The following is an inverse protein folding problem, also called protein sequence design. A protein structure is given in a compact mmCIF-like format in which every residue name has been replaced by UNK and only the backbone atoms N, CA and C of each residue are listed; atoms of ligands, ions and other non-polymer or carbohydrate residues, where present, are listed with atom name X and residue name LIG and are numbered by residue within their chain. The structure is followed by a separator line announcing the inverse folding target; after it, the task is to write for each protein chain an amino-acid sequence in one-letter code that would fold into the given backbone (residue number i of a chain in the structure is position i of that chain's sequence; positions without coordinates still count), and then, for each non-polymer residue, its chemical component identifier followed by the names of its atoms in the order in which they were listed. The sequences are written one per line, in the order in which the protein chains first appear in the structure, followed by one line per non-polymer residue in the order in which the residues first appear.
data_IF_596219028097
#
_entry.id   IF_596219028097
#
_cell.length_a   1.000
_cell.length_b   1.000
_cell.length_c   1.000
_cell.angle_alpha   90.00
_cell.angle_beta   90.00
_cell.angle_gamma   90.00
#
_symmetry.space_group_name_H-M   'P 1'
#
loop_
_entity.id
_entity.type
_entity.pdbx_description
1 polymer ?
#
# COMPACT_ATOMS: atom_id res chain seq x y z
N UNK A 1 13.31 24.42 30.38
CA UNK A 1 12.58 23.17 29.99
C UNK A 1 13.26 22.77 27.97
N UNK A 2 14.11 22.11 28.07
CA UNK A 2 14.63 21.81 26.75
C UNK A 2 14.35 20.61 26.31
N UNK A 3 14.05 20.50 24.74
CA UNK A 3 13.31 19.03 24.80
C UNK A 3 14.55 17.86 24.79
N UNK A 4 14.37 16.73 24.93
CA UNK A 4 15.09 15.57 25.14
C UNK A 4 16.44 15.27 24.50
N UNK A 5 15.94 15.93 23.06
CA UNK A 5 16.96 15.60 21.95
C UNK A 5 17.51 17.14 21.57
N UNK A 6 17.26 18.35 22.19
CA UNK A 6 17.55 19.37 22.02
C UNK A 6 17.30 19.98 20.35
N UNK A 7 16.47 19.18 20.03
CA UNK A 7 15.58 19.53 18.48
C UNK A 7 14.18 20.42 19.26
N UNK A 8 14.02 21.91 18.83
CA UNK A 8 12.88 21.93 18.56
C UNK A 8 11.69 21.32 18.35
N UNK A 9 10.53 20.66 18.36
CA UNK A 9 9.52 20.28 17.73
C UNK A 9 8.37 21.05 17.87
N UNK A 10 7.50 20.55 16.43
CA UNK A 10 6.16 21.56 16.35
C UNK A 10 4.83 20.68 15.91
N UNK A 11 3.86 20.68 16.86
CA UNK A 11 3.10 19.63 16.15
C UNK A 11 2.01 20.07 15.02
N UNK A 12 2.24 19.45 14.05
CA UNK A 12 1.42 19.19 13.40
C UNK A 12 0.22 18.77 13.14
N UNK A 13 -0.81 19.77 12.97
CA UNK A 13 -2.29 18.96 12.70
C UNK A 13 -2.88 19.34 11.61
N UNK A 14 -3.88 18.26 10.84
CA UNK A 14 -3.98 18.17 9.41
C UNK A 14 -5.68 17.83 9.58
N UNK A 15 -6.67 18.84 9.15
CA UNK A 15 -7.91 18.73 9.48
C UNK A 15 -8.91 18.63 7.97
N UNK A 16 -10.01 17.61 7.97
CA UNK A 16 -10.36 17.48 6.88
C UNK A 16 -11.55 18.72 6.63
N UNK A 17 -11.93 19.69 7.64
CA UNK A 17 -13.09 20.17 8.30
C UNK A 17 -12.79 21.56 8.57
N UNK A 18 -13.19 22.71 8.69
CA UNK A 18 -13.27 24.11 9.07
C UNK A 18 -13.16 24.62 10.87
N UNK A 19 -14.34 23.60 11.21
CA UNK A 19 -14.38 23.42 12.27
C UNK A 19 -13.81 23.02 13.45
N UNK A 20 -12.50 21.51 13.13
CA UNK A 20 -11.57 21.09 13.61
C UNK A 20 -10.62 21.02 13.51
N UNK A 21 -10.10 22.30 12.48
CA UNK A 21 -9.47 22.99 11.69
C UNK A 21 -9.09 24.50 13.20
N UNK A 22 -10.42 25.07 12.95
CA UNK A 22 -10.38 26.42 13.85
C UNK A 22 -9.83 25.72 15.87
N UNK A 23 -10.83 24.67 16.00
CA UNK A 23 -10.74 24.22 16.88
C UNK A 23 -9.09 23.80 17.44
N UNK A 24 -8.30 23.31 16.10
CA UNK A 24 -6.90 22.33 17.09
C UNK A 24 -6.05 24.05 16.72
N UNK A 25 -6.55 24.77 16.40
CA UNK A 25 -5.32 25.85 16.16
C UNK A 25 -5.07 26.86 17.56
N UNK A 26 -5.73 25.96 18.71
CA UNK A 26 -5.63 26.55 20.03
C UNK A 26 -5.71 27.82 20.30
N UNK A 27 -4.79 28.12 21.26
CA UNK A 27 -3.94 27.10 22.35
C UNK A 27 -4.26 26.77 23.40
N UNK A 28 -3.52 25.74 23.40
CA UNK A 28 -4.01 24.53 24.55
C UNK A 28 -3.04 24.74 25.73
N UNK A 29 -3.97 25.06 27.05
CA UNK A 29 -3.31 25.20 28.04
C UNK A 29 -2.79 23.99 28.75
N UNK A 30 -1.87 23.62 29.19
CA UNK A 30 -1.67 22.55 30.21
C UNK A 30 -0.54 22.94 31.36
N UNK A 31 -1.65 22.67 32.56
CA UNK A 31 -1.53 23.10 33.83
C UNK A 31 -2.90 23.26 35.04
N UNK A 32 -1.89 22.75 35.91
CA UNK A 32 -3.42 22.73 37.36
C UNK A 32 -3.85 24.50 36.80
N UNK A 33 -5.08 24.46 37.68
CA UNK A 33 -6.26 25.46 37.48
C UNK A 33 -5.45 27.24 38.19
N UNK A 34 -5.72 28.12 37.32
CA UNK A 34 -4.93 28.96 37.90
C UNK A 34 -3.49 29.24 37.05
N UNK A 35 -2.97 28.29 36.87
CA UNK A 35 -1.41 28.39 36.63
C UNK A 35 -1.08 27.97 35.02
N UNK A 36 -0.71 28.62 33.93
CA UNK A 36 -0.11 28.26 32.76
C UNK A 36 1.40 27.40 32.80
N UNK A 37 1.40 26.48 33.29
CA UNK A 37 2.59 25.52 33.42
C UNK A 37 3.51 25.11 31.48
N UNK A 38 2.24 25.35 30.49
CA UNK A 38 2.60 25.13 28.99
C UNK A 38 1.73 25.44 28.17
N UNK A 39 1.92 26.09 27.29
CA UNK A 39 0.69 25.94 26.07
C UNK A 39 1.55 25.67 24.77
N UNK A 40 0.31 25.03 24.19
CA UNK A 40 0.67 24.43 22.86
C UNK A 40 0.22 24.97 21.93
N UNK A 41 0.61 25.84 20.93
CA UNK A 41 0.27 26.22 19.62
C UNK A 41 0.34 25.30 18.11
N UNK A 42 -0.23 24.59 17.94
CA UNK A 42 -0.29 23.71 16.71
C UNK A 42 0.06 24.80 15.63
N UNK A 43 0.61 23.96 14.29
CA UNK A 43 0.80 24.07 13.16
C UNK A 43 -0.90 23.54 12.24
N UNK A 44 -1.72 24.18 12.06
CA UNK A 44 -2.80 23.56 11.78
C UNK A 44 -2.99 23.87 10.03
N UNK A 45 -3.21 23.00 9.51
CA UNK A 45 -3.65 22.66 7.80
C UNK A 45 -5.08 22.20 7.86
N UNK A 46 -5.82 23.18 7.04
CA UNK A 46 -7.10 22.58 6.60
C UNK A 46 -7.60 23.16 5.57
N UNK A 47 -9.11 23.14 5.26
CA UNK A 47 -9.62 23.73 4.21
C UNK A 47 -9.42 25.04 3.83
N UNK A 48 -9.07 25.64 4.81
CA UNK A 48 -9.49 27.10 4.71
C UNK A 48 -8.04 27.60 4.27
N UNK A 49 -6.73 27.35 4.60
CA UNK A 49 -5.56 27.28 4.12
C UNK A 49 -4.80 26.67 3.65
N UNK A 50 -5.03 25.55 3.29
CA UNK A 50 -4.38 24.54 2.16
C UNK A 50 -5.10 25.04 1.15
N UNK A 51 -4.63 25.05 -0.01
CA UNK A 51 -5.42 25.36 -1.49
C UNK A 51 -5.28 24.04 -2.27
N UNK A 52 -6.40 23.34 -2.64
CA UNK A 52 -6.70 22.07 -3.49
C UNK A 52 -5.51 22.58 -4.49
N UNK A 53 -4.51 21.49 -4.52
CA UNK A 53 -3.96 21.08 -6.08
C UNK A 53 -4.39 19.88 -7.07
N UNK A 54 -5.05 20.45 -8.42
CA UNK A 54 -5.53 19.69 -9.08
C UNK A 54 -4.74 19.62 -10.50
N UNK A 55 -3.83 20.21 -10.61
CA UNK A 55 -2.66 20.24 -11.39
C UNK A 55 -1.53 19.49 -11.45
N UNK A 56 -1.09 18.50 -12.11
CA UNK A 56 -0.35 17.71 -11.87
C UNK A 56 0.83 18.37 -11.95
N UNK A 57 1.57 18.75 -12.93
CA UNK A 57 2.94 19.82 -12.66
C UNK A 57 3.39 20.61 -11.24
N UNK A 58 2.20 21.11 -10.94
CA UNK A 58 1.93 21.72 -9.85
C UNK A 58 2.26 20.90 -8.68
N UNK A 59 1.72 19.68 -8.92
CA UNK A 59 1.77 18.48 -7.38
C UNK A 59 3.40 18.14 -7.54
N UNK A 60 3.87 17.81 -8.80
CA UNK A 60 5.17 17.68 -9.10
C UNK A 60 6.20 18.84 -8.87
N UNK A 61 6.29 19.75 -8.47
CA UNK A 61 6.89 20.51 -7.89
C UNK A 61 6.95 20.47 -6.71
N UNK A 62 6.06 20.24 -5.89
CA UNK A 62 6.58 19.86 -4.16
C UNK A 62 5.28 18.85 -3.76
N UNK A 63 5.86 17.77 -3.86
CA UNK A 63 4.83 16.16 -4.09
C UNK A 63 4.45 16.28 -1.91
N UNK A 64 5.49 17.14 -1.33
CA UNK A 64 4.70 17.39 0.45
C UNK A 64 3.71 17.99 0.10
N UNK A 65 3.52 19.58 -0.02
CA UNK A 65 2.66 20.07 -0.60
C UNK A 65 0.97 19.33 -0.82
N UNK A 66 1.24 19.08 -2.28
CA UNK A 66 0.54 17.80 -2.56
C UNK A 66 -0.63 16.96 -2.13
N UNK A 67 0.59 16.01 -1.09
CA UNK A 67 0.17 15.26 -0.23
C UNK A 67 -0.58 15.83 0.68
N UNK A 68 -0.46 17.07 1.70
CA UNK A 68 -1.01 17.98 2.65
C UNK A 68 -2.38 18.11 1.86
N UNK A 69 -2.47 18.75 0.57
CA UNK A 69 -3.05 19.24 -0.43
C UNK A 69 -4.23 18.26 -0.23
N UNK A 70 -4.04 17.13 -0.58
CA UNK A 70 -5.02 15.94 -1.10
C UNK A 70 -5.35 14.86 0.72
N UNK A 71 -4.67 15.56 1.15
CA UNK A 71 -5.44 15.15 2.83
C UNK A 71 -6.03 15.70 3.32
N UNK A 72 -6.20 16.75 3.51
CA UNK A 72 -6.42 18.30 4.08
C UNK A 72 -8.13 18.31 3.14
N UNK A 73 -8.31 17.56 2.19
CA UNK A 73 -9.28 17.83 0.72
C UNK A 73 -10.16 16.43 0.49
N UNK A 74 -9.89 15.30 1.55
CA UNK A 74 -9.89 14.03 1.84
C UNK A 74 -11.58 13.80 1.54
N UNK A 75 -12.04 15.04 2.29
CA UNK A 75 -13.48 15.15 2.63
C UNK A 75 -14.46 16.14 1.25
N UNK A 76 -13.71 16.81 0.94
CA UNK A 76 -14.19 17.63 -0.69
C UNK A 76 -14.86 17.03 -1.78
N UNK A 77 -15.56 17.86 -2.40
CA UNK A 77 -16.04 17.26 -3.35
C UNK A 77 -14.80 17.28 -5.00
N UNK A 78 -13.64 17.85 -4.94
CA UNK A 78 -12.46 18.05 -5.47
C UNK A 78 -11.63 16.71 -5.17
N UNK A 79 -12.18 16.03 -4.26
CA UNK A 79 -10.99 15.15 -3.60
C UNK A 79 -10.60 13.87 -4.50
N UNK A 80 -11.60 13.76 -5.61
CA UNK A 80 -10.59 12.64 -7.15
C UNK A 80 -9.90 13.46 -7.85
N UNK A 81 -10.47 14.56 -8.42
CA UNK A 81 -9.42 15.35 -8.78
C UNK A 81 -7.94 16.19 -8.32
N UNK A 82 -8.07 16.16 -7.00
CA UNK A 82 -6.70 16.11 -6.31
C UNK A 82 -6.23 14.96 -5.98
N UNK A 83 -6.63 13.83 -5.59
CA UNK A 83 -5.95 12.51 -5.85
C UNK A 83 -5.63 12.53 -7.36
N UNK A 84 -6.27 12.57 -8.42
CA UNK A 84 -5.70 12.10 -9.80
C UNK A 84 -4.26 13.29 -9.81
N UNK A 85 -4.31 14.57 -9.35
CA UNK A 85 -3.34 15.49 -9.90
C UNK A 85 -1.94 14.69 -9.30
N UNK A 86 -2.04 14.16 -7.91
CA UNK A 86 -1.06 13.75 -7.17
C UNK A 86 -0.71 12.60 -7.16
N UNK A 87 -1.72 11.13 -7.87
CA UNK A 87 -1.18 10.34 -8.68
C UNK A 87 -0.46 10.58 -9.72
N UNK A 88 -0.29 11.66 -10.52
CA UNK A 88 0.14 12.26 -12.15
C UNK A 88 1.56 12.41 -11.96
N UNK A 89 1.68 13.26 -10.72
CA UNK A 89 2.64 13.74 -10.44
C UNK A 89 3.62 12.74 -9.67
N UNK A 90 3.51 11.85 -8.68
CA UNK A 90 3.65 10.80 -8.54
C UNK A 90 4.45 9.76 -9.53
N UNK A 91 3.75 9.92 -10.45
CA UNK A 91 4.14 9.01 -12.05
C UNK A 91 5.35 9.59 -12.52
N UNK A 92 5.98 10.48 -12.10
CA UNK A 92 7.12 11.24 -12.53
C UNK A 92 8.34 11.31 -11.28
N UNK A 93 7.71 10.68 -10.41
CA UNK A 93 8.49 11.34 -9.01
C UNK A 93 9.63 9.44 -8.83
N UNK A 94 10.71 9.68 -8.02
CA UNK A 94 11.99 8.63 -7.61
C UNK A 94 11.13 7.57 -7.00
N UNK A 95 11.64 6.29 -6.70
CA UNK A 95 10.94 5.01 -6.02
C UNK A 95 10.62 5.37 -4.32
N UNK A 96 11.66 6.46 -4.44
CA UNK A 96 11.72 6.25 -2.35
C UNK A 96 10.13 7.69 -2.04
N UNK A 97 10.64 8.57 -2.98
CA UNK A 97 9.66 9.53 -2.59
C UNK A 97 8.28 9.00 -2.86
N UNK A 98 7.91 8.22 -4.45
CA UNK A 98 6.61 7.46 -4.33
C UNK A 98 6.47 6.40 -2.87
N UNK A 99 6.41 5.75 -3.02
CA UNK A 99 6.49 4.97 -1.73
C UNK A 99 6.00 5.51 -0.23
N UNK A 100 6.96 6.61 -0.05
CA UNK A 100 6.74 7.80 0.92
C UNK A 100 5.60 8.76 1.01
N UNK A 101 5.10 9.22 -0.10
CA UNK A 101 4.01 9.69 -0.10
C UNK A 101 3.20 8.90 -0.37
N UNK A 102 3.33 7.54 -0.83
CA UNK A 102 1.84 7.13 -0.92
C UNK A 102 1.31 6.45 0.70
N UNK A 103 2.48 5.98 1.22
CA UNK A 103 1.88 5.21 2.30
C UNK A 103 1.22 6.63 3.23
N UNK A 104 2.23 7.77 3.25
CA UNK A 104 1.23 8.90 4.45
C UNK A 104 0.66 9.18 3.69
N UNK A 105 0.18 9.47 2.21
CA UNK A 105 -1.46 9.43 2.03
C UNK A 105 -2.45 8.51 2.57
N UNK A 106 -2.31 7.00 1.99
CA UNK A 106 -3.05 6.12 2.75
C UNK A 106 -3.39 5.92 3.84
N UNK A 107 -2.28 6.80 4.93
CA UNK A 107 -2.93 7.02 6.38
C UNK A 107 -3.63 7.95 6.44
N UNK A 108 -3.05 9.49 5.87
CA UNK A 108 -4.00 10.51 6.06
C UNK A 108 -5.01 10.66 5.88
N UNK A 109 -5.74 9.85 4.70
CA UNK A 109 -6.92 9.92 4.15
C UNK A 109 -7.62 8.99 5.21
N UNK A 110 -7.40 7.98 6.18
CA UNK A 110 -7.88 7.54 6.91
C UNK A 110 -9.18 7.26 7.10
N UNK A 111 -10.47 7.28 7.35
CA UNK A 111 -11.83 6.42 6.68
C UNK A 111 -12.64 7.29 5.54
N UNK A 112 -12.16 7.78 5.12
CA UNK A 112 -12.65 8.66 3.88
C UNK A 112 -12.81 7.98 2.46
N UNK A 113 -13.85 8.72 1.68
CA UNK A 113 -14.05 7.82 0.46
C UNK A 113 -13.33 8.15 -0.17
N UNK A 114 -12.73 8.79 -0.24
CA UNK A 114 -11.62 9.50 -1.12
C UNK A 114 -9.71 8.27 -1.20
N UNK A 115 -10.20 7.80 0.15
CA UNK A 115 -9.35 6.84 0.06
C UNK A 115 -9.34 5.76 -0.49
N UNK A 116 -10.70 4.92 -1.09
CA UNK A 116 -10.96 4.18 -1.88
C UNK A 116 -10.82 4.52 -3.30
N UNK A 117 -11.27 5.84 -3.30
CA UNK A 117 -10.57 6.35 -4.70
C UNK A 117 -9.15 6.60 -5.04
N UNK A 118 -8.74 7.16 -4.42
CA UNK A 118 -6.68 6.67 -3.79
C UNK A 118 -6.30 5.17 -4.09
N UNK A 119 -7.19 4.16 -3.58
CA UNK A 119 -6.86 2.88 -3.95
C UNK A 119 -7.35 2.48 -5.08
N UNK A 120 -7.94 2.57 -5.87
CA UNK A 120 -8.61 2.59 -7.38
C UNK A 120 -7.65 3.35 -8.30
N UNK A 121 -6.93 4.29 -8.20
CA UNK A 121 -6.28 5.19 -8.54
C UNK A 121 -4.87 4.57 -9.32
N UNK A 122 -4.30 4.14 -7.67
CA UNK A 122 -3.14 3.37 -7.67
C UNK A 122 -3.40 1.90 -8.47
N UNK A 123 -4.64 1.44 -8.35
CA UNK A 123 -4.56 -0.06 -9.15
C UNK A 123 -5.16 0.07 -10.37
N UNK A 124 -5.68 1.54 -11.25
CA UNK A 124 -6.19 1.34 -12.02
C UNK A 124 -4.98 2.15 -12.82
N UNK A 125 -4.43 3.03 -12.02
CA UNK A 125 -2.78 2.89 -12.79
C UNK A 125 -1.95 2.21 -12.20
N UNK A 126 -2.05 0.64 -12.26
CA UNK A 126 -1.12 -0.14 -11.79
C UNK A 126 0.09 0.87 -12.45
N UNK A 127 1.17 0.87 -12.14
CA UNK A 127 2.70 1.29 -12.55
C UNK A 127 2.86 0.28 -13.98
N UNK A 128 3.06 1.07 -15.28
CA UNK A 128 3.15 0.92 -16.06
C UNK A 128 4.33 -0.33 -16.21
N UNK A 129 4.09 -1.46 -17.01
CA UNK A 129 4.93 -2.47 -17.15
C UNK A 129 6.35 -2.51 -17.33
N UNK A 130 7.57 -2.80 -16.63
CA UNK A 130 8.98 -2.58 -16.83
C UNK A 130 9.82 -1.65 -16.37
N UNK A 131 9.99 -1.41 -14.97
CA UNK A 131 10.47 -0.73 -13.58
C UNK A 131 11.37 -1.55 -12.73
N UNK A 132 11.18 -2.70 -12.50
CA UNK A 132 11.85 -3.23 -11.41
C UNK A 132 11.73 -3.09 -10.15
N UNK A 133 10.36 -2.46 -9.34
CA UNK A 133 10.90 -1.96 -8.01
C UNK A 133 10.64 -3.30 -7.25
N UNK A 134 10.95 -2.72 -6.09
CA UNK A 134 11.13 -3.91 -4.75
C UNK A 134 8.93 -3.97 -4.98
N UNK A 135 8.14 -3.08 -5.00
CA UNK A 135 6.65 -3.48 -5.06
C UNK A 135 6.29 -4.33 -6.41
N UNK A 136 6.79 -4.30 -7.38
CA UNK A 136 6.97 -4.94 -8.63
C UNK A 136 7.18 -6.42 -7.91
N UNK A 137 8.26 -6.63 -7.74
CA UNK A 137 9.20 -7.88 -7.46
C UNK A 137 8.43 -8.54 -6.03
N UNK A 138 7.73 -7.74 -4.99
CA UNK A 138 6.83 -8.19 -3.95
C UNK A 138 5.68 -9.21 -4.27
N UNK A 139 4.98 -8.27 -5.89
CA UNK A 139 4.13 -8.21 -6.27
C UNK A 139 3.86 -9.35 -6.94
N UNK A 140 4.70 -9.56 -7.59
CA UNK A 140 5.18 -10.83 -9.19
C UNK A 140 5.48 -11.89 -8.50
N UNK A 141 6.66 -11.85 -7.23
CA UNK A 141 6.89 -12.66 -5.89
C UNK A 141 5.37 -13.20 -5.59
N UNK A 142 4.86 -12.53 -5.37
CA UNK A 142 3.10 -12.70 -4.61
C UNK A 142 2.24 -13.59 -5.60
N UNK A 143 1.98 -13.13 -6.85
CA UNK A 143 1.06 -14.04 -8.02
C UNK A 143 1.88 -14.98 -8.38
N UNK A 144 3.29 -15.01 -8.47
CA UNK A 144 4.02 -16.11 -8.79
C UNK A 144 3.70 -17.28 -7.76
N UNK A 145 3.98 -16.62 -6.09
CA UNK A 145 3.59 -17.85 -5.37
C UNK A 145 1.95 -18.36 -5.10
N UNK A 146 0.94 -17.69 -5.49
CA UNK A 146 -0.28 -17.47 -5.30
C UNK A 146 -0.55 -18.25 -6.53
N UNK A 147 -0.17 -18.59 -7.84
CA UNK A 147 -0.10 -19.41 -9.14
C UNK A 147 0.70 -20.67 -8.97
N UNK A 148 2.09 -20.64 -8.43
CA UNK A 148 2.19 -21.90 -8.12
C UNK A 148 1.65 -22.86 -7.00
N UNK A 149 0.98 -22.29 -5.79
CA UNK A 149 0.31 -22.53 -4.55
C UNK A 149 -1.38 -23.35 -4.99
N UNK A 150 -1.46 -22.38 -6.66
CA UNK A 150 -2.89 -22.80 -6.80
C UNK A 150 -2.87 -23.76 -7.76
N UNK A 151 -1.40 -24.15 -8.24
CA UNK A 151 -1.47 -25.26 -9.38
C UNK A 151 -0.96 -26.50 -8.47
N UNK A 152 -0.03 -26.42 -7.63
CA UNK A 152 0.10 -27.56 -6.12
C UNK A 152 -1.37 -28.24 -5.73
N UNK A 153 -2.15 -27.22 -5.31
CA UNK A 153 -4.02 -27.48 -5.32
C UNK A 153 -4.53 -28.19 -6.22
N UNK A 154 -4.10 -27.94 -7.17
CA UNK A 154 -4.69 -28.44 -8.30
C UNK A 154 -4.13 -30.10 -8.73
N UNK A 155 -2.64 -30.15 -8.41
CA UNK A 155 -2.22 -31.52 -8.54
C UNK A 155 -2.74 -32.34 -7.68
N UNK A 156 -2.57 -32.26 -6.17
CA UNK A 156 -3.02 -32.76 -5.33
C UNK A 156 -4.27 -33.04 -5.15
N UNK A 157 -5.31 -32.68 -5.79
CA UNK A 157 -6.90 -32.61 -5.84
C UNK A 157 -7.08 -34.04 -7.83
N UNK A 158 -5.90 -33.30 -8.22
CA UNK A 158 -6.48 -34.62 -9.36
C UNK A 158 -5.80 -35.92 -9.33
N UNK A 159 -4.75 -36.03 -8.54
CA UNK A 159 -4.30 -37.08 -8.08
C UNK A 159 -4.79 -37.60 -6.84
N UNK A 160 -5.91 -37.49 -6.45
CA UNK A 160 -6.64 -37.77 -5.39
C UNK A 160 -7.71 -38.43 -6.23
N UNK A 161 -9.00 -37.30 -6.99
CA UNK A 161 -9.76 -37.93 -8.18
C UNK A 161 -9.57 -38.78 -8.77
N UNK A 162 -8.14 -39.36 -8.70
CA UNK A 162 -7.64 -40.55 -9.63
C UNK A 162 -7.22 -41.24 -8.40
N UNK A 163 -7.31 -40.90 -7.36
CA UNK A 163 -6.70 -42.67 -6.19
C UNK A 163 -5.77 -43.04 -6.30
N UNK A 164 -4.74 -41.96 -6.47
CA UNK A 164 -3.22 -42.05 -6.51
C UNK A 164 -2.75 -41.45 -5.42
N UNK A 165 -2.13 -42.31 -4.57
CA UNK A 165 -1.81 -42.15 -2.96
C UNK A 165 -0.39 -41.47 -3.26
N UNK A 166 -0.69 -40.56 -2.61
CA UNK A 166 0.53 -39.17 -2.03
C UNK A 166 0.71 -39.85 -0.58
N UNK A 167 1.96 -40.02 -0.40
CA UNK A 167 2.81 -39.90 0.54
C UNK A 167 2.73 -38.85 1.48
N UNK A 168 2.82 -38.36 3.04
CA UNK A 168 3.01 -36.75 3.51
C UNK A 168 4.11 -36.49 2.92
N UNK A 169 5.53 -37.22 2.71
CA UNK A 169 6.50 -36.23 2.24
C UNK A 169 6.35 -35.67 1.01
N UNK A 170 5.46 -36.41 0.28
CA UNK A 170 5.57 -36.19 -1.43
C UNK A 170 4.38 -34.77 -1.42
N UNK A 171 3.31 -34.79 -0.58
CA UNK A 171 2.46 -33.47 -0.47
C UNK A 171 3.26 -32.31 -0.07
N UNK A 172 3.90 -32.37 1.05
CA UNK A 172 4.76 -31.12 1.23
C UNK A 172 5.87 -31.35 0.10
N UNK A 173 6.29 -31.78 -0.16
CA UNK A 173 7.09 -31.44 -1.58
C UNK A 173 6.08 -30.73 -2.46
N UNK A 174 4.79 -31.23 -3.11
CA UNK A 174 3.53 -30.32 -4.13
C UNK A 174 3.95 -29.12 -3.70
N UNK A 175 3.45 -29.55 -1.68
CA UNK A 175 2.67 -28.01 -1.61
C UNK A 175 3.75 -26.80 -1.27
N UNK A 176 4.86 -27.07 -1.06
CA UNK A 176 5.97 -25.97 -0.99
C UNK A 176 6.59 -26.15 -2.18
N UNK A 177 6.51 -26.30 -3.04
CA UNK A 177 6.53 -26.15 -4.43
C UNK A 177 6.61 -24.45 -4.81
N UNK A 178 7.88 -23.57 -5.04
CA UNK A 178 7.52 -22.18 -5.83
C UNK A 178 8.29 -22.14 -6.94
N UNK A 179 8.52 -23.13 -7.68
CA UNK A 179 9.02 -22.81 -9.19
C UNK A 179 7.48 -22.89 -10.11
N UNK A 180 7.02 -22.21 -10.86
CA UNK A 180 5.91 -22.46 -11.57
C UNK A 180 6.23 -23.13 -12.62
N UNK A 181 7.25 -23.50 -13.49
CA UNK A 181 7.89 -24.06 -14.47
C UNK A 181 7.33 -25.79 -14.27
N UNK A 182 8.14 -25.94 -12.80
CA UNK A 182 7.71 -27.43 -12.47
C UNK A 182 6.23 -27.51 -11.68
N UNK A 183 5.76 -27.09 -10.95
CA UNK A 183 4.57 -27.22 -10.70
C UNK A 183 3.42 -27.24 -12.11
N UNK A 184 3.82 -26.31 -13.01
CA UNK A 184 3.22 -26.66 -14.47
C UNK A 184 3.25 -27.98 -14.80
N UNK A 185 4.73 -28.49 -15.04
CA UNK A 185 4.97 -29.93 -15.68
C UNK A 185 4.50 -30.60 -14.69
N UNK A 186 3.87 -30.81 -13.18
CA UNK A 186 3.05 -31.77 -12.21
C UNK A 186 1.87 -31.56 -12.84
N UNK A 187 1.38 -30.14 -12.84
CA UNK A 187 0.08 -30.31 -13.28
C UNK A 187 -0.45 -30.79 -14.42
N UNK A 188 0.68 -30.83 -15.84
CA UNK A 188 -0.09 -31.30 -16.86
C UNK A 188 0.26 -32.97 -16.81
N UNK A 189 1.25 -33.58 -16.02
CA UNK A 189 1.52 -34.93 -15.84
C UNK A 189 0.13 -35.62 -14.50
N UNK A 190 -0.33 -34.93 -13.89
CA UNK A 190 -1.06 -35.28 -12.70
C UNK A 190 -2.22 -35.86 -13.15
N UNK A 191 -2.98 -35.91 -14.94
CA UNK A 191 -3.75 -35.80 -15.42
C UNK A 191 -3.36 -37.52 -15.89
N UNK A 192 -2.41 -38.32 -16.67
CA UNK A 192 -2.06 -39.18 -17.02
C UNK A 192 -1.04 -40.12 -16.01
N UNK A 193 -0.33 -39.90 -14.98
CA UNK A 193 0.73 -40.59 -14.45
C UNK A 193 -0.11 -41.60 -13.07
N UNK A 194 0.47 -42.61 -13.47
CA UNK A 194 0.07 -43.72 -12.70
C UNK A 194 0.49 -43.95 -10.89
N UNK A 195 1.46 -43.18 -10.89
CA UNK A 195 2.00 -43.26 -9.41
C UNK A 195 2.84 -41.45 -9.50
N UNK A 196 2.98 -41.08 -7.74
CA UNK A 196 3.56 -39.98 -7.63
C UNK A 196 5.30 -40.14 -8.31
N UNK A 197 5.65 -41.19 -8.15
CA UNK A 197 7.25 -41.05 -8.94
C UNK A 197 7.47 -40.81 -10.21
N UNK A 198 6.19 -40.76 -11.27
CA UNK A 198 5.98 -40.72 -12.40
C UNK A 198 5.64 -39.07 -12.65
N UNK A 199 5.12 -38.22 -11.47
CA UNK A 199 4.97 -37.35 -11.55
C UNK A 199 5.94 -36.53 -11.43
N UNK A 200 6.94 -36.88 -10.69
CA UNK A 200 8.11 -35.76 -10.54
C UNK A 200 9.20 -36.09 -11.45
N UNK A 201 9.39 -37.43 -12.67
CA UNK A 201 9.69 -37.52 -13.35
C UNK A 201 11.28 -38.41 -12.80
N UNK A 202 11.60 -39.32 -13.96
CA UNK A 202 13.01 -40.23 -13.71
C UNK A 202 14.02 -39.44 -13.23
N UNK A 203 14.35 -39.23 -12.26
CA UNK A 203 15.62 -38.42 -11.87
C UNK A 203 16.70 -39.75 -12.66
N UNK A 204 17.46 -38.57 -13.89
CA UNK A 204 18.31 -39.16 -14.29
C UNK A 204 19.50 -38.06 -14.19
#
# INVERSE_FOLDING_TARGET
MKAKYGHPALLLVICQDKATAEWAAGPFKLGPEGWKALAVHPLVLGPGNVPPIIDAEEAAQNLAMATFSAMTHGRSQDAPAILDALARALGTADEESVAYYSELLEIGLGETPARETWRNLMTIRTYFPGRGTLIEETLLKGEAKGEAKGRADMVLRALEHRGVPVSARDRERIAECTDLDIVQGWADRAFTVSSVDELFGEES
#
